data_IF_771625457168
#
_entry.id   IF_771625457168
#
_cell.length_a   1.000
_cell.length_b   1.000
_cell.length_c   1.000
_cell.angle_alpha   90.00
_cell.angle_beta   90.00
_cell.angle_gamma   90.00
#
_symmetry.space_group_name_H-M   'P 1'
#
loop_
_entity.id
_entity.type
_entity.pdbx_description
1 polymer ?
#
# COMPACT_ATOMS: atom_id res chain seq x y z
N UNK A 1 -5.16 5.68 -2.93
CA UNK A 1 -5.40 4.12 -2.67
C UNK A 1 -6.26 3.84 -1.06
N UNK A 2 -7.35 3.05 -0.78
CA UNK A 2 -7.84 2.96 0.40
C UNK A 2 -7.29 1.19 0.29
N UNK A 3 -7.44 0.74 1.47
CA UNK A 3 -7.32 -0.68 2.06
C UNK A 3 -7.77 -0.86 2.99
N UNK A 4 -8.31 -2.07 3.38
CA UNK A 4 -8.71 -2.51 5.05
C UNK A 4 -7.84 -2.46 6.17
N UNK A 5 -7.57 -1.49 6.51
CA UNK A 5 -6.69 -1.08 7.43
C UNK A 5 -6.99 -1.95 8.89
N UNK A 6 -6.15 -2.37 9.57
CA UNK A 6 -6.61 -2.42 11.35
C UNK A 6 -5.64 -1.36 12.22
N UNK A 7 -4.15 -1.37 11.86
CA UNK A 7 -3.56 -0.45 13.19
C UNK A 7 -3.24 0.43 12.73
N UNK A 8 -2.83 0.93 11.27
CA UNK A 8 -2.80 2.33 11.04
C UNK A 8 -0.75 2.54 11.25
N UNK A 9 -0.14 1.75 11.75
CA UNK A 9 1.34 2.18 12.05
C UNK A 9 1.93 1.39 11.82
N UNK A 10 1.97 0.42 10.09
CA UNK A 10 2.42 -0.66 10.16
C UNK A 10 2.50 -1.74 10.82
N UNK A 11 2.47 -1.95 11.94
CA UNK A 11 2.53 -3.22 12.66
C UNK A 11 1.62 -4.48 12.23
N UNK A 12 0.89 -4.49 11.44
CA UNK A 12 -0.03 -5.77 11.25
C UNK A 12 0.20 -5.66 10.01
N UNK A 13 0.98 -5.32 9.06
CA UNK A 13 1.02 -5.28 7.84
C UNK A 13 -0.45 -5.51 6.33
N UNK A 14 -1.88 -5.07 7.14
CA UNK A 14 -2.85 -5.38 6.27
C UNK A 14 -3.28 -4.44 4.97
N UNK A 15 -2.38 -3.56 4.94
CA UNK A 15 -2.20 -2.39 3.92
C UNK A 15 -0.98 -2.41 3.33
N UNK A 16 -0.08 -3.21 3.19
CA UNK A 16 0.74 -4.02 2.34
C UNK A 16 0.73 -4.20 0.82
N UNK A 17 1.26 -3.20 0.42
CA UNK A 17 1.35 -2.44 -1.33
C UNK A 17 2.50 -3.25 -2.37
N UNK A 18 3.46 -4.32 -1.78
CA UNK A 18 5.09 -4.53 -2.01
C UNK A 18 5.72 -4.55 -0.65
N UNK A 19 7.01 -3.63 -1.03
CA UNK A 19 7.67 -2.64 -0.08
C UNK A 19 6.87 -0.97 0.83
N UNK A 20 5.71 -1.12 0.10
CA UNK A 20 5.05 0.14 0.84
C UNK A 20 4.10 -0.05 1.43
N UNK A 21 3.50 0.92 2.73
CA UNK A 21 2.26 0.25 3.07
C UNK A 21 1.40 2.02 3.10
N UNK A 22 0.58 1.42 2.90
CA UNK A 22 -0.39 2.63 2.60
C UNK A 22 -1.05 3.22 3.41
N UNK A 23 -1.01 2.76 5.03
CA UNK A 23 -0.69 3.95 6.64
C UNK A 23 0.82 4.49 6.75
N UNK A 24 1.60 4.34 5.93
CA UNK A 24 2.89 4.69 6.41
C UNK A 24 2.97 5.82 5.12
N UNK A 25 3.33 5.17 3.92
CA UNK A 25 3.53 5.55 3.25
C UNK A 25 2.99 6.25 2.23
N UNK A 26 1.26 5.89 2.45
CA UNK A 26 0.33 6.56 1.56
C UNK A 26 -0.86 7.16 2.18
N UNK A 27 -1.83 7.43 2.34
CA UNK A 27 -2.85 6.79 1.27
C UNK A 27 -2.82 7.65 -0.29
N UNK A 28 -1.92 8.64 -0.89
CA UNK A 28 -2.42 8.97 -2.24
C UNK A 28 -0.41 8.54 -2.66
N UNK A 29 -0.60 8.44 -3.90
CA UNK A 29 0.10 7.73 -4.69
C UNK A 29 0.37 8.51 -5.90
N UNK A 30 1.12 8.28 -6.63
CA UNK A 30 1.49 8.54 -8.31
C UNK A 30 1.03 8.13 -8.96
N UNK A 31 0.50 7.73 -10.01
CA UNK A 31 -0.19 6.83 -11.47
C UNK A 31 0.60 5.70 -11.23
N UNK A 32 2.48 6.01 -11.33
CA UNK A 32 3.44 5.31 -11.65
C UNK A 32 3.48 4.29 -10.85
N UNK A 33 3.55 4.46 -9.47
CA UNK A 33 3.73 3.45 -8.19
C UNK A 33 2.67 2.72 -7.88
N UNK A 34 1.41 3.01 -8.25
CA UNK A 34 0.38 2.50 -8.74
C UNK A 34 0.23 0.85 -9.79
N UNK A 35 0.90 1.41 -10.90
CA UNK A 35 1.22 0.42 -11.63
C UNK A 35 2.05 -0.30 -11.52
N UNK A 36 3.47 0.12 -10.65
CA UNK A 36 4.76 -0.94 -10.29
C UNK A 36 3.57 -2.19 -8.86
N UNK A 37 2.35 -1.56 -8.62
CA UNK A 37 2.24 -2.03 -7.08
C UNK A 37 1.46 -3.16 -7.77
N UNK A 38 0.69 -3.12 -8.97
CA UNK A 38 -0.20 -4.32 -9.82
C UNK A 38 0.77 -4.99 -10.58
N UNK A 39 1.43 -5.02 -10.97
CA UNK A 39 2.38 -5.74 -11.79
C UNK A 39 3.35 -6.93 -11.40
N UNK A 40 3.42 -6.48 -9.66
CA UNK A 40 3.90 -7.70 -9.24
C UNK A 40 3.10 -8.57 -8.57
N UNK A 41 1.25 -8.69 -9.18
CA UNK A 41 0.65 -9.67 -8.90
C UNK A 41 0.48 -10.64 -9.90
N UNK A 42 0.94 -9.77 -11.27
CA UNK A 42 1.25 -11.08 -12.14
C UNK A 42 2.41 -11.45 -12.32
#
# INVERSE_FOLDING_TARGET
LEARMHCGIGKCGRCNMGEKFICIDGPVFWQYEVAEFLEGFL
#
